data_IF_118624123262
#
_entry.id   IF_118624123262
#
_cell.length_a   1.000
_cell.length_b   1.000
_cell.length_c   1.000
_cell.angle_alpha   90.00
_cell.angle_beta   90.00
_cell.angle_gamma   90.00
#
_symmetry.space_group_name_H-M   'P 1'
#
loop_
_entity.id
_entity.type
_entity.pdbx_description
1 polymer ?
#
# COMPACT_ATOMS: atom_id res chain seq x y z
N UNK A 1 20.85 4.35 -20.37
CA UNK A 1 20.35 5.25 -19.91
C UNK A 1 21.30 6.17 -18.86
N UNK A 2 21.63 6.62 -18.75
CA UNK A 2 22.68 7.14 -17.45
C UNK A 2 21.95 6.73 -16.19
N UNK A 3 23.00 6.38 -15.39
CA UNK A 3 22.83 5.35 -14.16
C UNK A 3 22.37 6.14 -13.62
N UNK A 4 20.36 6.70 -13.22
CA UNK A 4 19.93 7.49 -12.06
C UNK A 4 20.51 7.45 -10.82
N UNK A 5 21.00 6.65 -9.65
CA UNK A 5 21.79 6.52 -8.80
C UNK A 5 23.35 7.47 -9.02
N UNK A 6 23.58 7.98 -10.38
CA UNK A 6 24.65 9.03 -9.79
C UNK A 6 23.74 10.44 -9.74
N UNK A 7 23.03 10.35 -10.58
CA UNK A 7 22.28 11.77 -10.31
C UNK A 7 21.63 12.64 -8.79
N UNK A 8 21.61 13.54 -8.30
CA UNK A 8 21.38 13.97 -7.26
C UNK A 8 19.45 14.05 -7.28
N UNK A 9 18.86 14.00 -6.11
CA UNK A 9 17.44 13.86 -6.33
C UNK A 9 16.80 14.77 -6.93
N UNK A 10 17.13 16.11 -7.04
CA UNK A 10 16.59 16.85 -7.23
C UNK A 10 16.80 17.09 -9.18
N UNK A 11 17.74 16.48 -9.43
CA UNK A 11 17.80 16.13 -11.04
C UNK A 11 17.10 15.12 -11.59
N UNK A 12 16.85 14.19 -10.73
CA UNK A 12 15.91 13.25 -10.52
C UNK A 12 14.22 13.38 -10.77
N UNK A 13 14.09 14.14 -10.00
CA UNK A 13 12.61 14.96 -9.78
C UNK A 13 12.43 15.73 -10.69
N UNK A 14 13.33 16.40 -11.75
CA UNK A 14 13.03 17.18 -13.08
C UNK A 14 12.92 16.03 -13.72
N UNK A 15 13.60 15.25 -14.17
CA UNK A 15 13.41 14.19 -15.31
C UNK A 15 12.00 13.54 -15.37
N UNK A 16 11.82 13.43 -13.89
CA UNK A 16 10.31 12.67 -13.31
C UNK A 16 9.32 13.75 -14.34
N UNK A 17 9.11 15.54 -13.87
CA UNK A 17 8.33 16.17 -13.91
C UNK A 17 8.32 16.49 -15.52
N UNK A 18 9.29 16.24 -16.29
CA UNK A 18 9.71 16.54 -17.55
C UNK A 18 9.28 15.37 -18.24
N UNK A 19 8.87 13.97 -18.11
CA UNK A 19 7.72 12.65 -18.15
C UNK A 19 9.06 11.80 -19.07
N UNK A 20 10.74 12.02 -18.94
CA UNK A 20 11.94 11.43 -19.22
C UNK A 20 12.24 9.91 -18.25
N UNK A 21 11.49 9.96 -16.81
CA UNK A 21 11.99 9.12 -16.53
C UNK A 21 10.70 8.68 -15.63
N UNK A 22 9.95 7.36 -15.25
CA UNK A 22 8.72 6.84 -14.87
C UNK A 22 9.55 6.07 -13.90
N UNK A 23 8.57 5.23 -13.21
CA UNK A 23 8.72 4.32 -12.23
C UNK A 23 9.36 2.96 -12.55
N UNK A 24 9.18 2.81 -13.99
CA UNK A 24 10.12 1.44 -13.81
C UNK A 24 11.52 1.87 -14.27
N UNK A 25 11.56 3.19 -14.38
CA UNK A 25 13.33 3.70 -14.81
C UNK A 25 13.81 3.61 -13.21
N UNK A 26 12.76 4.30 -12.10
CA UNK A 26 13.32 4.39 -11.11
C UNK A 26 13.99 3.09 -10.72
N UNK A 27 12.45 1.91 -10.81
CA UNK A 27 12.81 0.64 -10.22
C UNK A 27 14.60 -0.17 -10.82
N UNK A 28 14.17 -0.14 -12.42
CA UNK A 28 15.64 -0.62 -13.13
C UNK A 28 16.84 -0.04 -13.07
N UNK A 29 17.05 1.56 -11.94
CA UNK A 29 18.27 2.03 -11.66
C UNK A 29 18.40 1.35 -10.27
N UNK A 30 16.94 0.44 -9.94
CA UNK A 30 18.06 -0.04 -8.57
C UNK A 30 17.85 0.99 -7.25
N UNK A 31 16.65 1.60 -7.10
CA UNK A 31 15.94 2.88 -6.59
C UNK A 31 14.55 2.42 -5.77
N UNK A 32 14.55 2.37 -4.60
CA UNK A 32 13.28 1.93 -4.61
C UNK A 32 12.03 3.11 -4.30
N UNK A 33 11.07 2.67 -5.37
CA UNK A 33 10.16 4.23 -5.83
C UNK A 33 9.36 4.45 -4.61
N UNK A 34 8.56 3.78 -3.81
CA UNK A 34 8.08 3.86 -2.64
C UNK A 34 9.19 4.99 -1.38
N UNK A 35 9.99 4.32 -1.53
CA UNK A 35 11.43 5.32 -0.63
C UNK A 35 11.59 6.35 -1.35
N UNK A 36 11.52 6.59 -2.32
CA UNK A 36 12.11 7.88 -3.39
C UNK A 36 10.64 8.84 -3.29
N UNK A 37 9.69 8.24 -3.09
CA UNK A 37 8.23 8.54 -3.49
C UNK A 37 8.27 9.65 -2.28
N UNK A 38 8.24 9.01 -1.45
CA UNK A 38 8.21 9.58 0.35
C UNK A 38 9.18 10.62 0.42
N UNK A 39 10.33 10.70 -0.04
CA UNK A 39 11.40 11.38 0.57
C UNK A 39 10.65 13.01 -0.94
N UNK A 40 10.50 12.97 -2.07
CA UNK A 40 10.31 13.66 -3.13
C UNK A 40 8.80 14.01 -2.74
N UNK A 41 8.03 14.42 -2.36
CA UNK A 41 6.95 14.97 -1.68
C UNK A 41 5.56 14.59 -3.08
N UNK A 42 5.59 13.10 -2.67
CA UNK A 42 4.99 12.01 -3.84
C UNK A 42 4.94 12.60 -5.59
N UNK A 43 5.97 12.56 -5.47
CA UNK A 43 5.88 12.80 -6.98
C UNK A 43 5.79 11.77 -8.15
N UNK A 44 5.51 10.55 -8.06
CA UNK A 44 5.64 9.18 -8.19
C UNK A 44 3.54 9.03 -8.41
N UNK A 45 3.48 8.85 -6.98
CA UNK A 45 2.02 8.41 -6.75
C UNK A 45 1.19 9.09 -6.34
N UNK A 46 1.60 10.38 -6.15
CA UNK A 46 0.66 11.50 -5.61
C UNK A 46 0.48 11.70 -4.02
N UNK A 47 -0.54 12.28 -3.49
CA UNK A 47 -0.35 11.96 -1.86
C UNK A 47 -1.58 11.02 -1.62
N UNK A 48 -1.51 10.52 -0.93
CA UNK A 48 -2.34 9.45 -0.55
C UNK A 48 -3.08 9.57 1.05
N UNK A 49 -2.55 11.11 1.18
CA UNK A 49 -3.27 11.55 2.86
C UNK A 49 -4.93 11.52 2.86
N UNK A 50 -5.59 11.76 1.48
CA UNK A 50 -7.56 11.79 1.39
C UNK A 50 -7.57 10.37 1.92
N UNK A 51 -6.77 9.32 1.53
CA UNK A 51 -6.93 7.76 1.65
C UNK A 51 -6.40 6.80 2.91
N UNK A 52 -5.30 7.73 3.22
CA UNK A 52 -4.93 7.21 4.93
C UNK A 52 -6.22 7.04 5.83
N UNK A 53 -6.11 5.45 6.08
CA UNK A 53 -6.64 5.04 7.21
C UNK A 53 -6.32 5.15 8.68
N UNK A 54 -5.16 5.17 8.81
CA UNK A 54 -3.90 4.93 10.46
C UNK A 54 -2.60 5.47 9.97
N UNK A 55 -1.80 5.47 10.50
CA UNK A 55 -0.30 5.47 11.25
C UNK A 55 0.16 5.35 12.46
N UNK A 56 1.37 4.70 12.36
CA UNK A 56 2.21 4.70 13.87
C UNK A 56 3.71 4.83 13.55
N UNK A 57 4.23 5.18 14.42
CA UNK A 57 5.97 4.77 13.97
C UNK A 57 5.90 4.20 12.96
N UNK A 58 5.34 2.69 12.88
CA UNK A 58 6.45 1.43 11.76
C UNK A 58 5.65 1.51 10.77
N UNK A 59 4.16 1.89 10.56
CA UNK A 59 3.04 1.13 9.54
C UNK A 59 2.27 2.81 8.86
N UNK A 60 1.94 2.69 7.85
CA UNK A 60 0.69 3.35 7.11
C UNK A 60 -0.43 2.31 6.69
N UNK A 61 -1.83 2.62 7.13
CA UNK A 61 -2.93 2.21 6.62
C UNK A 61 -3.99 2.92 5.63
N UNK A 62 -3.85 2.55 4.33
CA UNK A 62 -4.29 3.31 3.24
C UNK A 62 -5.47 2.30 2.65
N UNK A 63 -6.30 3.35 1.96
CA UNK A 63 -7.04 2.50 0.68
C UNK A 63 -6.32 2.44 -0.46
N UNK A 64 -6.02 1.25 -1.11
CA UNK A 64 -5.63 1.55 -2.48
C UNK A 64 -6.25 2.40 -3.47
N UNK A 65 -5.16 3.57 -4.37
CA UNK A 65 -5.57 4.07 -5.24
C UNK A 65 -6.38 3.05 -6.54
N UNK A 66 -6.03 1.80 -6.91
CA UNK A 66 -5.82 1.31 -7.84
C UNK A 66 -6.23 -0.22 -7.58
N UNK A 67 -7.38 -0.46 -6.90
CA UNK A 67 -8.00 -1.14 -6.03
C UNK A 67 -8.85 -2.54 -7.48
N UNK A 68 -8.33 -3.81 -6.14
CA UNK A 68 -9.06 -5.26 -6.50
C UNK A 68 -10.49 -5.06 -5.96
N UNK A 69 -10.90 -4.66 -5.44
CA UNK A 69 -12.08 -4.25 -4.97
C UNK A 69 -12.18 -3.05 -3.75
N UNK A 70 -13.36 -2.86 -3.66
CA UNK A 70 -13.88 -1.42 -2.64
C UNK A 70 -13.34 -2.06 -1.17
N UNK A 71 -13.06 -1.27 -0.68
CA UNK A 71 -12.30 -1.62 0.38
C UNK A 71 -10.62 -2.47 0.52
N UNK A 72 -10.00 -2.50 -0.72
CA UNK A 72 -8.80 -2.61 -0.79
C UNK A 72 -7.65 -2.23 0.07
N UNK A 73 -7.20 -2.42 0.75
CA UNK A 73 -5.99 -1.57 1.81
C UNK A 73 -4.97 -2.01 1.91
N UNK A 74 -4.16 -1.47 2.09
CA UNK A 74 -2.37 -1.82 2.06
C UNK A 74 -1.84 -1.07 3.75
N UNK A 75 -1.26 -2.31 4.01
CA UNK A 75 -0.47 -1.91 5.33
C UNK A 75 1.17 -2.13 4.73
N UNK A 76 2.05 -0.67 4.85
CA UNK A 76 3.14 -0.22 3.75
C UNK A 76 3.81 0.05 5.59
N UNK A 77 5.15 -0.79 5.71
CA UNK A 77 6.34 -0.58 6.87
C UNK A 77 6.48 0.93 6.03
N UNK A 78 7.04 1.85 7.58
CA UNK A 78 7.34 2.86 7.28
C UNK A 78 9.55 2.85 6.99
N UNK A 79 9.61 1.94 7.34
CA UNK A 79 11.16 1.95 7.37
C UNK A 79 10.91 0.56 5.79
N UNK A 80 12.24 0.97 5.13
CA UNK A 80 12.41 0.30 4.14
C UNK A 80 12.96 -1.37 4.31
N UNK A 81 11.96 -2.20 3.86
CA UNK A 81 12.21 -3.69 3.78
C UNK A 81 11.77 -4.31 2.58
N UNK A 82 12.79 -5.27 1.82
CA UNK A 82 12.15 -5.67 0.55
C UNK A 82 11.38 -6.31 0.56
N UNK A 83 11.32 -7.30 1.54
CA UNK A 83 10.49 -8.42 1.68
C UNK A 83 9.77 -8.81 2.92
N UNK A 84 9.01 -9.85 3.39
CA UNK A 84 8.92 -10.45 4.42
C UNK A 84 9.93 -11.05 5.10
N UNK A 85 11.07 -11.69 4.60
CA UNK A 85 11.82 -12.50 5.38
C UNK A 85 13.24 -11.12 5.61
N UNK A 86 12.98 -10.18 5.12
CA UNK A 86 13.93 -8.94 5.97
C UNK A 86 13.30 -8.70 7.12
N UNK A 87 12.23 -8.84 7.53
CA UNK A 87 11.54 -7.84 8.68
C UNK A 87 11.92 -8.73 10.05
N UNK A 88 12.20 -7.73 10.91
CA UNK A 88 12.63 -8.38 12.29
C UNK A 88 11.20 -9.40 12.97
N UNK A 89 11.68 -9.92 13.61
CA UNK A 89 10.39 -11.14 14.34
C UNK A 89 9.41 -9.40 15.26
N UNK A 90 9.43 -8.69 15.72
CA UNK A 90 8.69 -7.16 16.69
C UNK A 90 8.00 -7.14 15.49
N UNK A 91 8.55 -6.48 14.37
CA UNK A 91 7.86 -5.72 13.52
C UNK A 91 6.99 -6.80 12.66
N UNK A 92 7.45 -8.03 12.34
CA UNK A 92 6.22 -9.42 11.96
C UNK A 92 5.28 -9.16 12.89
N UNK A 93 5.32 -9.98 14.22
CA UNK A 93 3.91 -9.89 14.72
C UNK A 93 3.09 -8.35 15.08
N UNK A 94 3.76 -7.41 14.97
CA UNK A 94 2.58 -6.17 14.81
C UNK A 94 2.35 -5.96 13.96
N UNK A 95 2.78 -6.06 12.73
CA UNK A 95 2.44 -5.99 11.30
C UNK A 95 1.13 -6.95 11.31
N UNK A 96 1.23 -8.05 11.93
CA UNK A 96 -0.11 -9.19 11.26
C UNK A 96 -1.31 -8.62 12.43
N UNK A 97 -0.80 -8.83 13.80
CA UNK A 97 -1.69 -7.85 14.77
C UNK A 97 -2.89 -6.56 14.31
N UNK A 98 -2.11 -6.11 13.55
CA UNK A 98 -2.83 -4.39 12.82
C UNK A 98 -3.09 -5.62 11.52
N UNK A 99 -2.83 -6.00 10.92
CA UNK A 99 -3.68 -6.86 9.62
C UNK A 99 -4.86 -7.38 10.41
N UNK A 100 -4.83 -8.43 11.01
CA UNK A 100 -5.96 -8.94 11.77
C UNK A 100 -6.97 -7.75 12.19
N UNK A 101 -6.67 -6.69 13.09
CA UNK A 101 -7.71 -5.66 13.49
C UNK A 101 -8.34 -4.98 11.97
N UNK A 102 -7.52 -4.95 11.38
CA UNK A 102 -8.20 -3.81 9.88
C UNK A 102 -9.10 -5.01 9.19
N UNK A 103 -8.53 -6.34 8.55
CA UNK A 103 -9.43 -7.44 8.05
C UNK A 103 -10.92 -7.38 9.07
N UNK A 104 -10.86 -7.28 9.98
CA UNK A 104 -12.19 -7.30 10.55
C UNK A 104 -13.00 -6.16 10.55
N UNK A 105 -12.21 -4.65 10.30
CA UNK A 105 -13.22 -3.68 10.37
C UNK A 105 -13.50 -3.43 8.45
N UNK A 106 -12.63 -3.91 7.92
CA UNK A 106 -12.58 -4.06 6.44
C UNK A 106 -14.26 -4.89 6.21
N UNK A 107 -14.08 -5.76 6.92
CA UNK A 107 -15.34 -6.64 6.90
C UNK A 107 -16.90 -6.02 7.44
N UNK A 108 -16.42 -5.98 8.24
CA UNK A 108 -17.40 -5.28 9.08
C UNK A 108 -18.43 -3.83 8.16
N UNK A 109 -17.17 -2.78 7.82
CA UNK A 109 -17.84 -1.87 7.58
C UNK A 109 -18.20 -1.89 5.99
N UNK A 110 -17.16 -2.72 5.11
CA UNK A 110 -17.53 -2.60 3.87
C UNK A 110 -19.02 -3.79 3.53
N UNK A 111 -19.16 -4.67 4.77
CA UNK A 111 -20.16 -5.85 4.41
C UNK A 111 -19.69 -7.13 3.75
N UNK A 112 -18.28 -7.35 3.51
CA UNK A 112 -17.38 -8.24 2.65
C UNK A 112 -17.55 -9.62 3.76
N UNK A 113 -17.64 -10.45 2.62
CA UNK A 113 -17.70 -12.10 3.35
C UNK A 113 -16.96 -12.66 4.06
N UNK A 114 -15.58 -12.18 3.27
CA UNK A 114 -13.92 -12.25 3.61
C UNK A 114 -13.42 -11.45 3.42
N UNK A 115 -11.77 -11.27 4.07
CA UNK A 115 -10.93 -10.52 3.87
C UNK A 115 -9.47 -11.58 3.09
N UNK A 116 -9.17 -11.45 2.14
CA UNK A 116 -7.93 -12.00 1.88
C UNK A 116 -7.00 -10.88 2.02
N UNK A 117 -5.53 -12.00 2.57
CA UNK A 117 -3.81 -11.25 2.95
C UNK A 117 -3.21 -11.63 2.18
N UNK A 118 -2.75 -10.95 1.49
CA UNK A 118 -1.57 -11.12 0.56
C UNK A 118 -0.18 -9.96 0.83
N UNK A 119 0.83 -10.70 0.57
CA UNK A 119 2.15 -9.64 0.37
C UNK A 119 2.55 -10.22 -1.49
N UNK A 120 3.13 -9.27 -2.24
CA UNK A 120 3.28 -9.84 -3.84
C UNK A 120 4.77 -9.23 -4.07
N UNK A 121 5.89 -9.39 -3.72
CA UNK A 121 7.30 -8.76 -3.50
C UNK A 121 7.95 -9.46 -4.61
N UNK A 122 7.75 -9.63 -6.02
CA UNK A 122 8.17 -10.02 -7.10
C UNK A 122 8.94 -8.85 -8.31
N UNK A 123 9.62 -8.15 -7.51
CA UNK A 123 10.16 -6.89 -8.52
C UNK A 123 11.53 -6.90 -7.97
N UNK A 124 12.50 -6.28 -8.87
CA UNK A 124 13.81 -6.15 -8.03
C UNK A 124 14.13 -5.06 -7.15
N UNK A 125 13.36 -4.15 -7.23
CA UNK A 125 12.67 -3.16 -6.27
C UNK A 125 11.87 -2.90 -5.63
N UNK A 126 11.38 -4.08 -4.06
CA UNK A 126 9.94 -3.85 -3.48
C UNK A 126 10.09 -3.07 -2.45
N UNK A 127 9.32 -2.59 -1.71
CA UNK A 127 8.73 -1.90 -0.69
C UNK A 127 7.79 -2.41 0.08
N UNK A 128 7.99 -3.70 1.31
CA UNK A 128 6.97 -4.68 1.79
C UNK A 128 6.03 -3.66 2.31
N UNK A 129 4.77 -4.57 1.98
CA UNK A 129 3.68 -4.33 2.39
C UNK A 129 2.83 -5.08 2.34
N UNK A 130 1.75 -5.64 3.34
CA UNK A 130 0.60 -6.33 3.03
C UNK A 130 -0.68 -5.97 2.62
N UNK A 131 -1.24 -6.79 1.71
CA UNK A 131 -2.93 -6.53 0.93
C UNK A 131 -3.76 -7.22 1.35
N UNK A 132 -4.68 -6.11 1.79
CA UNK A 132 -5.83 -6.68 2.37
C UNK A 132 -7.22 -6.68 1.39
N UNK A 133 -7.76 -8.06 0.92
CA UNK A 133 -8.58 -7.49 -0.85
C UNK A 133 -9.60 -8.26 0.28
N UNK A 134 -11.08 -7.30 0.26
CA UNK A 134 -12.25 -8.01 0.23
C UNK A 134 -12.48 -8.99 -0.85
N UNK A 135 -13.42 -9.78 -0.20
CA UNK A 135 -14.11 -10.93 -1.17
C UNK A 135 -15.65 -10.63 -0.71
N UNK A 136 -16.70 -10.34 -1.99
CA UNK A 136 -17.95 -10.48 -1.15
C UNK A 136 -18.93 -11.80 -1.71
N UNK A 137 -20.19 -11.38 -1.39
CA UNK A 137 -20.68 -12.83 -1.52
C UNK A 137 -20.65 -13.37 -3.06
N UNK A 138 -21.33 -12.58 -3.71
CA UNK A 138 -21.57 -12.28 -5.34
C UNK A 138 -19.71 -12.89 -5.82
N UNK A 139 -19.30 -12.91 -5.35
CA UNK A 139 -17.26 -13.26 -6.09
C UNK A 139 -17.15 -14.55 -5.68
N UNK A 140 -16.80 -15.56 -6.93
CA UNK A 140 -16.19 -16.65 -7.03
C UNK A 140 -15.21 -16.48 -5.07
N UNK A 141 -15.32 -17.55 -5.11
CA UNK A 141 -13.92 -17.82 -3.95
C UNK A 141 -13.06 -18.52 -4.27
N UNK A 142 -11.60 -18.87 -3.65
CA UNK A 142 -10.93 -19.26 -3.98
C UNK A 142 -9.33 -18.30 -4.95
N UNK A 143 -8.73 -18.76 -5.45
CA UNK A 143 -7.21 -17.96 -6.39
C UNK A 143 -7.83 -16.88 -7.12
N UNK A 144 -8.52 -17.23 -7.91
CA UNK A 144 -9.02 -16.40 -8.79
C UNK A 144 -9.36 -14.79 -8.02
N UNK A 145 -9.66 -14.29 -7.23
CA UNK A 145 -9.92 -13.31 -6.29
C UNK A 145 -8.38 -12.00 -6.57
N UNK A 146 -7.65 -13.10 -5.87
CA UNK A 146 -6.02 -12.39 -6.34
C UNK A 146 -5.71 -11.57 -7.13
N UNK A 147 -5.96 -12.44 -8.24
CA UNK A 147 -5.35 -11.83 -9.80
C UNK A 147 -6.81 -10.91 -10.28
N UNK A 148 -8.12 -10.80 -9.60
CA UNK A 148 -8.97 -10.13 -10.35
C UNK A 148 -8.05 -8.71 -10.81
N UNK A 149 -8.53 -8.30 -11.93
CA UNK A 149 -8.18 -6.72 -12.66
C UNK A 149 -8.77 -6.01 -11.70
N UNK A 150 -7.66 -4.95 -11.76
CA UNK A 150 -7.71 -3.79 -11.18
C UNK A 150 -8.97 -2.54 -11.58
N UNK A 151 -9.61 -1.85 -10.24
CA UNK A 151 -10.90 -1.22 -10.88
C UNK A 151 -10.18 0.33 -10.76
N UNK A 152 -11.51 1.25 -10.90
CA UNK A 152 -11.10 2.85 -10.90
C UNK A 152 -11.46 2.90 -9.14
N UNK A 153 -10.88 3.40 -8.44
CA UNK A 153 -10.89 4.10 -6.84
C UNK A 153 -12.09 5.04 -7.22
N UNK A 154 -13.38 4.54 -6.20
CA UNK A 154 -14.69 5.09 -6.24
C UNK A 154 -14.35 5.53 -4.52
N UNK A 155 -14.13 7.19 -4.47
CA UNK A 155 -14.45 7.65 -3.14
C UNK A 155 -15.56 6.94 -2.34
N UNK A 156 -15.29 6.91 -0.89
CA UNK A 156 -16.80 7.03 0.16
C UNK A 156 -16.28 7.02 1.27
N UNK A 157 -16.35 8.60 1.12
CA UNK A 157 -16.02 9.22 2.66
C UNK A 157 -16.45 8.65 3.80
N UNK A 158 -17.85 8.19 4.10
CA UNK A 158 -18.22 7.83 5.19
C UNK A 158 -17.82 6.57 5.73
N UNK A 159 -17.32 5.51 4.86
CA UNK A 159 -16.66 4.41 4.92
C UNK A 159 -15.46 4.79 5.20
N UNK A 160 -14.66 5.12 4.34
CA UNK A 160 -13.79 6.01 5.19
C UNK A 160 -13.26 5.98 6.82
N UNK A 161 -14.01 7.42 6.96
CA UNK A 161 -14.20 7.70 8.60
C UNK A 161 -14.23 6.79 9.16
N UNK A 162 -15.22 5.94 8.80
CA UNK A 162 -15.72 4.75 9.77
C UNK A 162 -14.65 3.75 10.39
N UNK A 163 -13.52 3.43 9.26
CA UNK A 163 -12.42 2.76 9.36
C UNK A 163 -11.75 3.33 10.12
N UNK A 164 -11.12 4.85 10.11
CA UNK A 164 -10.46 5.44 10.68
C UNK A 164 -11.28 5.73 12.25
N UNK A 165 -12.20 5.65 12.20
CA UNK A 165 -13.20 6.13 13.72
C UNK A 165 -12.39 4.66 14.48
N UNK A 166 -13.11 3.69 13.62
CA UNK A 166 -12.44 2.13 14.58
C UNK A 166 -11.17 1.31 14.65
N UNK A 167 -10.07 2.49 13.81
CA UNK A 167 -8.84 2.18 14.57
C UNK A 167 -8.24 3.11 15.63
N UNK A 168 -8.79 4.28 15.65
CA UNK A 168 -8.79 5.15 16.76
C UNK A 168 -9.08 4.22 18.52
N UNK A 169 -10.52 3.88 18.18
CA UNK A 169 -10.80 3.42 19.35
C UNK A 169 -10.04 2.13 19.73
N UNK A 170 -9.54 1.22 19.04
CA UNK A 170 -8.40 0.37 19.66
C UNK A 170 -7.42 0.95 20.31
N UNK A 171 -7.09 2.05 20.66
CA UNK A 171 -5.43 1.93 20.85
C UNK A 171 -5.49 2.43 22.48
N UNK A 172 -6.81 2.12 23.05
CA UNK A 172 -6.83 1.91 24.19
C UNK A 172 -7.20 1.41 24.77
#
# INVERSE_FOLDING_TARGET
MDNLKQLKNEEIVELIKSGKVDVADIVDSGICPTCFDKKNNHILYGDNTDKMISENDKFECFLVGNPRADGHTAISTKIHYKDMMEIDDDTCKEIFILAKKLMNNIKDVYKSESVYLCTMCDGPMNHFHLQLIPRYDYEKRGSKNFVKERMEYKENKELLEELRNRMVNYER
#
